data_IF_503389785776
#
_entry.id   IF_503389785776
#
_cell.length_a   1.000
_cell.length_b   1.000
_cell.length_c   1.000
_cell.angle_alpha   90.00
_cell.angle_beta   90.00
_cell.angle_gamma   90.00
#
_symmetry.space_group_name_H-M   'P 1'
#
loop_
_entity.id
_entity.type
_entity.pdbx_description
1 polymer ?
#
# COMPACT_ATOMS: atom_id res chain seq x y z
N UNK A 1 3.32 9.87 -1.26
CA UNK A 1 3.29 10.24 0.31
C UNK A 1 4.63 10.05 1.14
N UNK A 2 4.73 10.94 2.31
CA UNK A 2 6.55 10.94 2.61
C UNK A 2 6.48 10.40 4.26
N UNK A 3 7.51 9.83 4.42
CA UNK A 3 7.61 9.08 6.03
C UNK A 3 7.48 9.99 7.44
N UNK A 4 7.25 11.49 6.84
CA UNK A 4 7.48 11.99 8.25
C UNK A 4 5.50 11.99 8.22
N UNK A 5 5.20 12.38 7.37
CA UNK A 5 3.21 11.77 7.05
C UNK A 5 2.87 10.49 8.03
N UNK A 6 3.48 9.22 7.33
CA UNK A 6 3.32 8.49 8.27
C UNK A 6 3.52 8.48 9.57
N UNK A 7 4.65 8.88 9.90
CA UNK A 7 4.64 9.11 11.62
C UNK A 7 3.90 9.61 12.60
N UNK A 8 3.42 10.60 11.91
CA UNK A 8 2.19 12.10 12.37
C UNK A 8 0.75 11.05 12.06
N UNK A 9 0.25 10.50 10.87
CA UNK A 9 -0.97 10.67 10.37
C UNK A 9 -1.24 8.81 10.28
N UNK A 10 -0.26 8.06 10.59
CA UNK A 10 -0.79 6.43 9.53
C UNK A 10 -0.49 5.88 8.38
N UNK A 11 -0.69 5.01 7.97
CA UNK A 11 -1.79 4.16 7.12
C UNK A 11 -3.33 4.75 6.55
N UNK A 12 -4.01 5.32 5.96
CA UNK A 12 -5.00 6.00 5.56
C UNK A 12 -5.99 4.93 5.15
N UNK A 13 -5.42 3.91 5.38
CA UNK A 13 -6.20 2.39 4.13
C UNK A 13 -5.67 1.04 5.17
N UNK A 14 -5.11 1.25 6.21
CA UNK A 14 -4.32 0.05 6.85
C UNK A 14 -3.55 0.44 8.11
N UNK A 15 -3.87 1.67 8.68
CA UNK A 15 -3.85 1.68 10.37
C UNK A 15 -4.23 0.84 10.99
N UNK A 16 -5.67 0.81 11.10
CA UNK A 16 -6.35 -0.58 11.86
C UNK A 16 -5.59 -1.80 12.25
N UNK A 17 -4.47 -2.03 11.57
CA UNK A 17 -3.40 -3.67 11.02
C UNK A 17 -2.20 -3.39 10.78
N UNK A 18 -1.84 -2.05 10.71
CA UNK A 18 -0.39 -1.91 10.68
C UNK A 18 0.63 -0.80 11.75
N UNK A 19 -0.38 0.05 12.24
CA UNK A 19 -0.06 0.47 13.53
C UNK A 19 0.93 1.16 13.66
N UNK A 20 1.36 2.34 11.92
CA UNK A 20 2.43 3.12 11.89
C UNK A 20 2.58 4.44 12.36
N UNK A 21 1.61 4.81 12.88
CA UNK A 21 1.35 5.86 13.60
C UNK A 21 2.54 6.11 14.80
N UNK A 22 3.08 7.11 14.81
CA UNK A 22 4.27 6.63 16.00
C UNK A 22 5.55 6.25 15.76
N UNK A 23 5.58 4.95 15.34
CA UNK A 23 5.94 3.98 15.10
C UNK A 23 7.34 3.91 13.78
N UNK A 24 8.59 4.33 13.97
CA UNK A 24 9.54 4.44 12.94
C UNK A 24 9.93 2.95 12.22
N UNK A 25 9.72 1.89 13.43
CA UNK A 25 10.53 0.51 13.00
C UNK A 25 9.39 0.27 12.17
N UNK A 26 7.88 0.14 12.46
CA UNK A 26 6.94 -0.33 11.69
C UNK A 26 7.13 0.50 9.78
N UNK A 27 7.52 1.46 10.24
CA UNK A 27 7.42 2.40 8.79
C UNK A 27 8.81 1.67 7.77
N UNK A 28 9.88 1.40 8.44
CA UNK A 28 10.55 1.06 7.19
C UNK A 28 9.85 -0.84 7.37
N UNK A 29 9.91 -1.36 8.22
CA UNK A 29 9.38 -3.06 7.65
C UNK A 29 8.05 -2.81 7.11
N UNK A 30 6.74 -2.14 7.12
CA UNK A 30 5.64 -2.22 6.38
C UNK A 30 5.80 -1.32 5.00
N UNK A 31 6.61 -0.44 5.02
CA UNK A 31 7.19 0.30 3.54
C UNK A 31 8.56 0.37 2.59
N UNK A 32 8.20 0.12 1.46
CA UNK A 32 9.63 0.32 1.14
C UNK A 32 10.07 1.58 0.18
N UNK A 33 11.24 1.26 -0.06
CA UNK A 33 12.23 2.10 -0.66
C UNK A 33 12.39 1.69 -2.07
N UNK A 34 11.58 0.71 -2.83
CA UNK A 34 11.72 0.57 -4.29
C UNK A 34 10.32 0.29 -4.74
N UNK A 35 9.77 1.44 -5.83
CA UNK A 35 8.33 1.42 -6.55
C UNK A 35 8.76 1.25 -7.87
N UNK A 36 7.68 0.98 -9.02
CA UNK A 36 7.72 1.20 -10.05
C UNK A 36 6.11 1.65 -10.51
N UNK A 37 6.26 2.30 -11.27
CA UNK A 37 5.02 3.44 -12.01
C UNK A 37 4.12 4.00 -10.99
N UNK A 38 3.23 4.91 -11.25
CA UNK A 38 2.52 6.06 -10.00
C UNK A 38 0.84 5.68 -11.03
N UNK A 39 -0.18 5.87 -10.18
CA UNK A 39 -0.96 6.34 -10.23
C UNK A 39 -1.83 7.24 -9.19
N UNK A 40 -2.16 8.14 -10.13
CA UNK A 40 -3.16 9.26 -9.27
C UNK A 40 -4.64 9.07 -9.43
N UNK A 41 -5.19 8.56 -8.04
CA UNK A 41 -6.41 8.35 -7.88
C UNK A 41 -7.45 9.21 -7.40
N UNK A 42 -8.38 10.07 -7.94
CA UNK A 42 -9.26 11.23 -7.92
C UNK A 42 -10.58 10.11 -7.10
N UNK A 43 -11.30 9.60 -8.32
CA UNK A 43 -12.61 8.50 -7.46
C UNK A 43 -12.37 7.19 -7.86
N UNK A 44 -12.01 6.71 -6.72
CA UNK A 44 -11.78 5.02 -6.47
C UNK A 44 -13.31 4.09 -6.89
N UNK A 45 -14.49 4.87 -6.38
CA UNK A 45 -15.44 4.04 -6.50
C UNK A 45 -15.84 4.11 -8.52
N UNK A 46 -15.52 5.10 -8.93
CA UNK A 46 -15.79 4.90 -10.66
C UNK A 46 -14.54 4.98 -11.24
N UNK A 47 -12.87 4.74 -10.61
CA UNK A 47 -12.12 4.13 -11.49
C UNK A 47 -12.03 2.93 -12.54
N UNK A 48 -12.09 2.35 -13.79
CA UNK A 48 -11.91 1.20 -14.19
C UNK A 48 -10.02 1.00 -13.36
N UNK A 49 -9.52 2.07 -13.81
CA UNK A 49 -7.81 1.64 -13.12
C UNK A 49 -7.69 0.94 -11.83
N UNK A 50 -8.60 1.82 -10.91
CA UNK A 50 -9.22 1.57 -9.34
C UNK A 50 -8.96 -0.14 -9.41
N UNK A 51 -10.57 -0.71 -10.13
CA UNK A 51 -11.29 -1.63 -9.87
C UNK A 51 -9.96 -2.72 -10.32
N UNK A 52 -8.90 -2.64 -11.87
CA UNK A 52 -7.99 -3.49 -12.25
C UNK A 52 -7.04 -3.84 -10.79
N UNK A 53 -6.93 -2.34 -10.13
CA UNK A 53 -5.72 -1.88 -9.28
C UNK A 53 -6.40 -2.75 -8.23
N UNK A 54 -7.65 -3.13 -7.26
CA UNK A 54 -8.33 -3.34 -6.30
C UNK A 54 -7.97 -2.43 -5.57
N UNK A 55 -7.65 -0.92 -5.93
CA UNK A 55 -7.84 0.42 -5.33
C UNK A 55 -9.26 1.02 -5.48
N UNK A 56 -10.79 0.13 -5.77
CA UNK A 56 -12.00 0.96 -5.62
C UNK A 56 -12.51 1.01 -3.99
N UNK A 57 -11.87 0.48 -2.91
CA UNK A 57 -12.19 0.25 -1.89
C UNK A 57 -11.14 1.35 -0.81
N UNK A 58 -9.94 2.22 -1.69
CA UNK A 58 -9.35 2.70 -0.90
C UNK A 58 -9.66 4.19 -1.01
N UNK A 59 -8.78 5.29 -0.16
CA UNK A 59 -9.04 6.70 -0.35
C UNK A 59 -8.32 7.34 -1.31
N UNK A 60 -8.97 8.28 -2.11
CA UNK A 60 -8.57 9.23 -2.80
C UNK A 60 -7.16 9.26 -2.36
N UNK A 61 -5.94 9.09 -3.28
CA UNK A 61 -4.69 9.31 -3.26
C UNK A 61 -3.39 9.29 -4.39
N UNK A 62 -1.97 8.50 -4.17
CA UNK A 62 -1.63 8.59 -5.24
C UNK A 62 -0.14 7.05 -5.13
N UNK A 63 -0.66 6.38 -5.86
CA UNK A 63 -0.61 4.52 -5.35
C UNK A 63 1.02 4.43 -6.77
N UNK A 64 1.29 3.10 -6.35
CA UNK A 64 2.13 2.60 -7.15
C UNK A 64 1.35 1.55 -8.12
N UNK A 65 2.20 1.35 -9.40
CA UNK A 65 1.73 0.09 -10.05
C UNK A 65 2.35 -1.46 -9.58
N UNK A 66 3.32 -0.98 -9.25
CA UNK A 66 4.16 -2.10 -8.20
C UNK A 66 5.03 -1.59 -7.13
N UNK A 67 5.11 -2.58 -6.01
CA UNK A 67 6.56 -2.21 -4.61
C UNK A 67 7.55 -3.31 -5.03
N UNK A 68 8.55 -2.99 -4.62
CA UNK A 68 9.47 -3.89 -4.26
C UNK A 68 9.84 -4.29 -2.85
N UNK A 69 9.57 -5.82 -2.21
CA UNK A 69 9.88 -6.37 -1.19
C UNK A 69 8.70 -6.91 -0.52
N UNK A 70 8.73 -7.40 0.48
CA UNK A 70 7.60 -7.99 1.37
C UNK A 70 7.58 -7.86 2.60
N UNK A 71 6.28 -7.94 3.70
CA UNK A 71 6.21 -7.72 4.62
C UNK A 71 6.73 -8.66 5.62
N UNK A 72 7.42 -8.47 6.69
CA UNK A 72 7.91 -9.47 7.68
C UNK A 72 6.58 -10.59 7.92
N UNK A 73 7.03 -12.36 8.04
CA UNK A 73 6.11 -12.97 7.91
C UNK A 73 5.48 -13.11 9.70
N UNK A 74 6.21 -12.43 10.68
CA UNK A 74 5.39 -12.01 11.56
C UNK A 74 3.89 -10.87 11.44
N UNK A 75 4.59 -10.15 11.21
CA UNK A 75 3.34 -8.73 11.06
C UNK A 75 2.06 -9.65 10.09
N UNK A 76 2.70 -10.18 9.07
CA UNK A 76 1.50 -11.40 7.81
C UNK A 76 0.57 -12.09 8.69
N UNK A 77 1.46 -12.68 9.61
CA UNK A 77 0.43 -13.54 10.97
C UNK A 77 -0.67 -12.73 12.08
N UNK A 78 -0.05 -11.62 12.12
CA UNK A 78 -0.76 -10.76 13.18
C UNK A 78 -2.23 -10.31 12.35
N UNK A 79 -1.60 -9.56 11.09
CA UNK A 79 -2.66 -9.38 10.17
C UNK A 79 -4.13 -10.11 9.92
N UNK A 80 -3.03 -11.47 9.22
CA UNK A 80 -4.11 -12.53 8.91
C UNK A 80 -5.30 -13.39 10.02
N UNK A 81 -4.30 -13.38 11.63
CA UNK A 81 -5.29 -13.51 12.61
C UNK A 81 -6.25 -12.48 13.42
N UNK A 82 -5.50 -11.41 13.77
CA UNK A 82 -6.63 -10.14 14.08
C UNK A 82 -7.58 -9.44 13.50
N UNK A 83 -6.96 -9.06 12.23
CA UNK A 83 -7.41 -8.45 11.29
C UNK A 83 -8.32 -8.97 10.70
N UNK A 84 -7.95 -10.45 10.13
CA UNK A 84 -8.51 -11.44 9.10
C UNK A 84 -8.01 -10.75 7.89
N UNK A 85 -6.62 -9.80 7.97
CA UNK A 85 -6.34 -9.57 6.26
C UNK A 85 -5.40 -9.91 5.66
N UNK A 86 -5.83 -10.85 4.49
CA UNK A 86 -5.13 -11.93 3.72
C UNK A 86 -3.72 -10.89 3.17
N UNK A 87 -2.88 -11.58 3.01
CA UNK A 87 -1.46 -11.27 2.51
C UNK A 87 -1.31 -11.46 1.35
N UNK A 88 -1.35 -10.52 -0.08
CA UNK A 88 -0.79 -11.21 -0.89
C UNK A 88 0.84 -10.46 -1.29
N UNK A 89 1.92 -11.40 -1.42
CA UNK A 89 3.00 -10.66 -1.96
C UNK A 89 3.05 -9.93 -3.23
N UNK A 90 3.64 -9.15 -3.30
CA UNK A 90 3.79 -8.48 -4.81
C UNK A 90 4.47 -9.32 -5.94
N UNK A 91 5.43 -9.89 -5.49
CA UNK A 91 5.40 -11.06 -6.58
C UNK A 91 4.63 -12.10 -7.35
N UNK A 92 3.50 -12.58 -6.88
CA UNK A 92 2.60 -13.34 -6.79
C UNK A 92 1.98 -12.34 -8.05
N UNK A 93 1.87 -10.99 -8.42
CA UNK A 93 0.38 -10.31 -9.05
C UNK A 93 1.09 -10.41 -10.21
N UNK A 94 2.53 -10.28 -11.00
CA UNK A 94 3.01 -10.75 -12.17
C UNK A 94 2.42 -11.98 -13.34
N UNK A 95 1.76 -12.77 -12.48
CA UNK A 95 1.24 -13.88 -13.28
C UNK A 95 -0.19 -14.41 -13.48
N UNK A 96 -1.29 -13.88 -13.01
CA UNK A 96 -2.70 -13.95 -12.83
C UNK A 96 -3.49 -12.72 -13.64
N UNK A 97 -3.36 -12.98 -14.73
CA UNK A 97 -4.62 -12.50 -15.29
C UNK A 97 -5.62 -13.14 -15.37
N UNK A 98 -6.47 -13.18 -14.07
CA UNK A 98 -7.66 -13.58 -13.77
C UNK A 98 -7.51 -14.15 -12.50
N UNK A 99 -8.63 -13.39 -11.30
CA UNK A 99 -9.16 -13.60 -10.23
C UNK A 99 -7.51 -13.96 -8.92
N UNK A 100 -7.94 -13.37 -7.60
CA UNK A 100 -7.39 -14.58 -6.70
C UNK A 100 -7.60 -13.22 -5.37
N UNK A 101 -8.42 -12.92 -4.74
CA UNK A 101 -8.41 -11.94 -3.52
C UNK A 101 -6.97 -11.32 -2.50
N UNK A 102 -7.55 -10.25 -2.37
CA UNK A 102 -6.93 -9.44 -1.23
C UNK A 102 -4.69 -8.86 -1.64
N UNK A 103 -5.16 -8.12 -2.50
CA UNK A 103 -3.82 -7.20 -3.26
C UNK A 103 -3.65 -6.15 -2.51
N UNK A 104 -2.15 -6.23 -2.68
CA UNK A 104 -1.29 -5.03 -2.65
C UNK A 104 -1.08 -4.05 -1.33
N UNK A 105 -0.10 -4.11 -0.41
CA UNK A 105 0.12 -3.39 0.44
C UNK A 105 0.54 -1.77 0.34
N UNK A 106 -0.70 -1.47 0.71
CA UNK A 106 -1.08 0.24 -0.25
C UNK A 106 -0.89 1.06 1.17
N UNK A 107 0.19 2.75 0.49
CA UNK A 107 0.81 3.78 1.33
C UNK A 107 2.46 2.71 1.44
N UNK A 108 3.31 3.48 0.82
CA UNK A 108 3.47 4.38 0.52
C UNK A 108 4.39 4.38 -0.50
N UNK A 109 4.54 4.92 -2.36
CA UNK A 109 5.22 4.90 -2.87
C UNK A 109 5.68 6.69 -2.27
N UNK A 110 7.64 6.88 -2.24
CA UNK A 110 7.68 8.12 -2.27
C UNK A 110 7.37 9.13 -3.34
N UNK A 111 7.05 9.75 -3.42
CA UNK A 111 6.53 10.93 -4.54
C UNK A 111 7.42 12.47 -3.85
N UNK A 112 8.42 12.30 -4.78
CA UNK A 112 9.79 13.80 -4.54
C UNK A 112 8.70 14.87 -4.35
N UNK A 113 9.04 15.83 -3.77
CA UNK A 113 8.76 17.36 -4.53
C UNK A 113 8.46 17.45 -5.52
N UNK A 114 7.51 17.76 -6.11
CA UNK A 114 7.76 18.97 -7.81
C UNK A 114 7.89 20.58 -7.10
N UNK A 115 9.32 20.54 -6.99
CA UNK A 115 9.97 21.99 -7.02
C UNK A 115 9.77 22.34 -8.78
N UNK A 116 9.05 23.56 -9.06
CA UNK A 116 8.51 23.78 -10.38
C UNK A 116 9.49 24.74 -10.87
N UNK A 117 9.55 24.36 -11.92
CA UNK A 117 9.65 24.98 -13.88
C UNK A 117 8.33 25.08 -14.16
#
# INVERSE_FOLDING_TARGET
>A
MTQNRFMREGCPNCEDFLHLQGSMEAIIDCTSQVFEGLITLADPSKSWVAKWQRLDGYVRGVYATKVSGQLPEEIVSTMEEEARVKYIPPATMSHRTGNLGCDTVHNYWGAKEFKGV
#
